data_IF_782795677247
#
_entry.id   IF_782795677247
#
_cell.length_a   1.000
_cell.length_b   1.000
_cell.length_c   1.000
_cell.angle_alpha   90.00
_cell.angle_beta   90.00
_cell.angle_gamma   90.00
#
_symmetry.space_group_name_H-M   'P 1'
#
loop_
_entity.id
_entity.type
_entity.pdbx_description
1 polymer ?
#
# COMPACT_ATOMS: atom_id res chain seq x y z
N UNK A 1 -43.94 12.82 51.93
CA UNK A 1 -42.92 11.24 51.15
C UNK A 1 -43.47 11.40 49.61
N UNK A 2 -42.32 12.01 48.77
CA UNK A 2 -42.35 12.17 47.24
C UNK A 2 -41.86 11.19 46.46
N UNK A 3 -42.23 10.46 45.78
CA UNK A 3 -41.31 9.09 45.18
C UNK A 3 -39.73 9.22 44.05
N UNK A 4 -39.04 8.55 44.19
CA UNK A 4 -38.01 8.82 43.66
C UNK A 4 -38.04 8.37 41.94
N UNK A 5 -37.49 9.25 41.73
CA UNK A 5 -37.36 8.92 39.35
C UNK A 5 -36.18 8.46 39.57
N UNK A 6 -36.00 7.55 39.63
CA UNK A 6 -34.95 6.97 38.68
C UNK A 6 -35.41 5.50 38.60
N UNK A 7 -35.25 4.96 37.41
CA UNK A 7 -35.33 3.54 36.90
C UNK A 7 -34.96 3.95 35.10
N UNK A 8 -36.16 4.78 34.58
CA UNK A 8 -36.45 4.84 33.04
C UNK A 8 -35.88 5.37 32.59
N UNK A 9 -34.29 5.82 32.85
CA UNK A 9 -32.93 6.18 32.03
C UNK A 9 -31.87 5.59 31.53
N UNK A 10 -31.24 4.20 32.25
CA UNK A 10 -30.35 3.32 32.24
C UNK A 10 -31.05 2.28 30.48
N UNK A 11 -32.42 1.94 29.93
CA UNK A 11 -32.31 1.31 29.00
C UNK A 11 -32.29 1.93 27.72
N UNK A 12 -31.85 2.93 27.49
CA UNK A 12 -32.12 3.55 26.23
C UNK A 12 -30.65 3.88 25.47
N UNK A 13 -29.66 3.41 26.14
CA UNK A 13 -27.71 3.51 25.35
C UNK A 13 -27.43 2.08 24.76
N UNK A 14 -28.07 1.28 24.41
CA UNK A 14 -27.82 -0.12 24.00
C UNK A 14 -28.33 -0.33 22.38
N UNK A 15 -28.67 0.66 21.93
CA UNK A 15 -28.61 0.59 20.19
C UNK A 15 -28.07 1.75 19.37
N UNK A 16 -27.40 0.89 18.69
CA UNK A 16 -26.25 1.59 17.64
C UNK A 16 -24.45 1.52 18.34
N UNK A 17 -24.27 0.41 18.33
CA UNK A 17 -22.99 -0.10 18.22
C UNK A 17 -23.13 -0.39 16.67
N UNK A 18 -22.27 -0.17 15.61
CA UNK A 18 -21.97 -1.05 14.73
C UNK A 18 -21.13 -2.26 14.65
N UNK A 19 -21.86 -2.82 14.04
CA UNK A 19 -20.52 -4.54 14.14
C UNK A 19 -19.87 -4.31 14.06
N UNK A 20 -18.42 -5.02 14.99
CA UNK A 20 -16.91 -4.66 14.65
C UNK A 20 -16.78 -5.12 13.25
N UNK A 21 -15.79 -4.17 12.72
CA UNK A 21 -15.59 -3.71 11.28
C UNK A 21 -15.23 -4.95 10.10
N UNK A 22 -14.51 -6.02 11.18
CA UNK A 22 -14.59 -7.36 10.27
C UNK A 22 -15.26 -8.22 10.20
N UNK A 23 -16.36 -7.83 11.45
CA UNK A 23 -17.63 -9.21 11.27
C UNK A 23 -18.79 -8.45 10.32
N UNK A 24 -18.58 -7.39 10.06
CA UNK A 24 -19.40 -7.12 8.79
C UNK A 24 -19.25 -7.72 7.28
N UNK A 25 -17.78 -7.31 7.23
CA UNK A 25 -16.74 -7.90 6.04
C UNK A 25 -16.99 -9.24 6.31
N UNK A 26 -16.70 -10.14 7.49
CA UNK A 26 -17.39 -11.56 7.11
C UNK A 26 -18.84 -11.69 6.82
N UNK A 27 -19.67 -10.86 7.27
CA UNK A 27 -21.19 -11.31 6.86
C UNK A 27 -21.09 -11.44 5.50
N UNK A 28 -20.78 -9.74 4.97
CA UNK A 28 -20.47 -9.63 2.81
C UNK A 28 -19.99 -10.92 2.47
N UNK A 29 -18.89 -11.12 2.66
CA UNK A 29 -18.30 -12.38 2.12
C UNK A 29 -19.30 -13.61 2.14
N UNK A 30 -19.70 -14.03 3.74
CA UNK A 30 -20.62 -15.08 3.88
C UNK A 30 -21.90 -14.97 2.78
N UNK A 31 -22.67 -13.60 2.63
CA UNK A 31 -23.28 -13.34 1.28
C UNK A 31 -22.87 -13.79 -0.52
N UNK A 32 -21.73 -13.59 -0.61
CA UNK A 32 -20.48 -13.60 -1.45
C UNK A 32 -20.61 -15.12 -1.75
N UNK A 33 -20.54 -15.81 -0.81
CA UNK A 33 -20.34 -17.20 -1.11
C UNK A 33 -22.29 -17.54 -1.06
N UNK A 34 -23.30 -17.22 -0.77
CA UNK A 34 -24.32 -17.71 -0.59
C UNK A 34 -24.64 -17.55 -2.32
N UNK A 35 -24.33 -16.21 -2.96
CA UNK A 35 -24.48 -15.49 -4.12
C UNK A 35 -23.87 -17.15 -5.16
N UNK A 36 -22.88 -17.75 -5.28
CA UNK A 36 -22.25 -18.90 -5.59
C UNK A 36 -22.82 -20.09 -5.62
N UNK A 37 -23.17 -20.12 -3.97
CA UNK A 37 -24.29 -21.55 -4.09
C UNK A 37 -25.73 -21.39 -4.77
N UNK A 38 -26.07 -20.52 -5.42
CA UNK A 38 -27.28 -20.59 -5.94
C UNK A 38 -26.90 -20.35 -7.14
N UNK A 39 -25.83 -19.91 -7.78
CA UNK A 39 -25.53 -20.32 -8.99
C UNK A 39 -25.39 -21.33 -9.67
N UNK A 40 -24.60 -22.27 -8.39
CA UNK A 40 -24.41 -23.49 -8.68
C UNK A 40 -25.41 -24.56 -8.65
N UNK A 41 -27.08 -23.76 -7.49
CA UNK A 41 -27.61 -24.98 -7.74
C UNK A 41 -29.06 -24.55 -8.48
N UNK A 42 -28.71 -23.36 -9.34
CA UNK A 42 -29.31 -23.06 -10.77
C UNK A 42 -29.07 -23.15 -11.52
N UNK A 43 -27.80 -24.00 -11.98
CA UNK A 43 -26.96 -24.75 -12.97
C UNK A 43 -27.58 -25.85 -13.10
N UNK A 44 -27.83 -26.74 -11.76
CA UNK A 44 -27.82 -27.92 -11.47
C UNK A 44 -29.81 -27.99 -11.87
N UNK A 45 -30.46 -26.61 -12.31
CA UNK A 45 -31.55 -26.97 -12.10
C UNK A 45 -31.79 -26.60 -13.79
N UNK A 46 -30.68 -26.58 -14.32
CA UNK A 46 -30.73 -26.26 -15.96
C UNK A 46 -31.43 -24.76 -15.98
N UNK A 47 -31.71 -23.62 -15.19
CA UNK A 47 -32.26 -22.41 -15.70
C UNK A 47 -32.24 -21.80 -16.66
N UNK A 48 -32.42 -21.31 -17.46
CA UNK A 48 -32.28 -21.07 -18.87
C UNK A 48 -32.86 -19.61 -19.15
N UNK A 49 -33.57 -19.38 -18.37
CA UNK A 49 -34.44 -18.06 -18.14
C UNK A 49 -33.32 -16.53 -18.21
N UNK A 50 -32.14 -16.93 -17.92
CA UNK A 50 -31.01 -15.59 -17.70
C UNK A 50 -29.62 -16.61 -17.71
N UNK A 51 -28.84 -15.66 -17.78
CA UNK A 51 -27.19 -16.45 -17.85
C UNK A 51 -26.70 -16.50 -15.75
N UNK A 52 -27.03 -17.84 -15.83
CA UNK A 52 -26.93 -18.09 -14.29
C UNK A 52 -25.27 -17.42 -13.68
N UNK A 53 -23.92 -17.37 -14.63
CA UNK A 53 -22.82 -16.82 -14.69
C UNK A 53 -22.83 -15.58 -13.67
N UNK A 54 -24.27 -14.57 -14.00
CA UNK A 54 -24.21 -13.35 -13.53
C UNK A 54 -24.16 -13.75 -11.63
N UNK A 55 -24.81 -14.77 -10.98
CA UNK A 55 -24.79 -14.77 -9.93
C UNK A 55 -22.90 -15.28 -8.92
N UNK A 56 -22.08 -15.22 -10.32
CA UNK A 56 -21.13 -15.63 -10.11
C UNK A 56 -20.41 -14.03 -10.31
N UNK A 57 -20.59 -13.02 -11.44
CA UNK A 57 -20.18 -11.83 -11.10
C UNK A 57 -20.73 -11.13 -10.10
N UNK A 58 -22.02 -11.19 -9.16
CA UNK A 58 -22.32 -10.76 -8.05
C UNK A 58 -21.49 -11.41 -6.95
N UNK A 59 -21.43 -12.15 -6.84
CA UNK A 59 -20.40 -12.60 -5.72
C UNK A 59 -18.76 -11.85 -6.03
N UNK A 60 -18.47 -12.26 -7.08
CA UNK A 60 -17.30 -11.48 -6.95
C UNK A 60 -17.11 -9.94 -6.83
N UNK A 61 -18.17 -9.14 -7.65
CA UNK A 61 -18.80 -7.90 -7.19
C UNK A 61 -18.74 -7.42 -5.62
N UNK A 62 -19.80 -8.35 -4.95
CA UNK A 62 -20.14 -8.37 -3.55
C UNK A 62 -18.59 -8.69 -2.66
N UNK A 63 -17.79 -9.82 -2.82
CA UNK A 63 -16.74 -9.32 -2.71
C UNK A 63 -15.75 -8.62 -2.72
N UNK A 64 -15.70 -7.75 -3.51
CA UNK A 64 -14.43 -6.48 -3.92
C UNK A 64 -15.19 -5.25 -2.90
N UNK A 65 -16.63 -4.75 -2.88
CA UNK A 65 -16.98 -4.24 -2.25
C UNK A 65 -16.98 -4.72 -1.07
N UNK A 66 -16.93 -5.39 -0.14
CA UNK A 66 -16.56 -5.78 0.90
C UNK A 66 -15.48 -5.54 1.35
N UNK A 67 -14.46 -6.10 0.73
CA UNK A 67 -13.14 -5.53 0.86
C UNK A 67 -12.73 -4.08 0.92
N UNK A 68 -13.07 -3.34 -0.02
CA UNK A 68 -13.40 -1.52 0.26
C UNK A 68 -13.90 -1.43 1.18
N UNK A 69 -15.38 -1.29 1.92
CA UNK A 69 -16.11 -1.45 2.96
C UNK A 69 -14.90 -1.14 3.94
N UNK A 70 -14.57 -2.70 4.00
CA UNK A 70 -13.43 -2.60 5.51
C UNK A 70 -12.24 -2.27 5.67
N UNK A 71 -11.77 -1.83 4.37
CA UNK A 71 -10.36 -1.06 4.59
C UNK A 71 -10.88 0.43 4.60
N UNK A 72 -11.59 1.11 4.49
CA UNK A 72 -12.32 1.99 5.01
C UNK A 72 -12.30 2.46 5.79
N UNK A 73 -13.31 1.50 6.50
CA UNK A 73 -13.63 1.50 8.26
C UNK A 73 -12.46 1.10 9.21
N UNK A 74 -11.47 0.49 8.79
CA UNK A 74 -10.71 -0.06 9.65
C UNK A 74 -9.32 1.17 9.63
N UNK A 75 -9.00 2.13 8.40
CA UNK A 75 -8.68 3.31 8.18
C UNK A 75 -9.12 4.24 9.41
N UNK A 76 -10.49 4.82 8.69
CA UNK A 76 -11.73 5.55 10.17
C UNK A 76 -11.27 4.97 11.11
N UNK A 77 -11.60 3.94 11.88
CA UNK A 77 -11.40 3.26 13.29
C UNK A 77 -9.84 3.74 14.11
N UNK A 78 -8.65 3.28 13.40
CA UNK A 78 -7.53 3.57 13.90
C UNK A 78 -6.92 4.95 13.30
N UNK A 79 -7.39 5.96 12.52
CA UNK A 79 -7.02 7.36 12.93
C UNK A 79 -8.13 7.89 13.98
N UNK A 80 -9.05 7.19 14.02
CA UNK A 80 -9.91 8.22 15.42
C UNK A 80 -9.09 7.31 17.03
N UNK A 81 -8.99 6.51 16.69
CA UNK A 81 -7.81 5.78 18.10
C UNK A 81 -6.68 6.99 18.21
N UNK A 82 -6.02 7.20 16.97
CA UNK A 82 -4.56 7.94 17.34
C UNK A 82 -4.55 9.49 17.63
N UNK A 83 -6.14 9.86 17.55
CA UNK A 83 -6.79 11.02 17.63
C UNK A 83 -6.65 11.09 19.28
N UNK A 84 -7.51 10.33 20.14
CA UNK A 84 -8.17 10.32 21.34
C UNK A 84 -7.25 9.81 22.22
N UNK A 85 -5.35 8.87 21.48
CA UNK A 85 -4.62 8.73 22.27
C UNK A 85 -3.38 9.64 21.66
N UNK A 86 -3.45 11.17 21.90
CA UNK A 86 -2.42 11.74 21.73
C UNK A 86 -0.87 10.76 22.07
N UNK A 87 -0.51 10.33 23.28
CA UNK A 87 0.56 9.41 23.51
C UNK A 87 1.04 8.44 22.56
N UNK A 88 0.31 8.03 21.52
CA UNK A 88 0.92 7.05 20.90
C UNK A 88 1.80 7.88 19.44
N UNK A 89 2.67 7.06 18.74
CA UNK A 89 3.53 8.20 17.65
C UNK A 89 2.74 8.14 16.51
N UNK A 90 2.26 9.18 15.99
CA UNK A 90 1.46 9.25 14.91
C UNK A 90 2.53 8.73 13.27
N UNK A 91 2.43 8.39 12.54
CA UNK A 91 2.47 8.17 10.90
C UNK A 91 3.18 9.52 10.49
N UNK A 92 3.60 9.68 9.86
CA UNK A 92 4.19 10.88 9.38
C UNK A 92 3.44 11.71 8.45
N UNK A 93 2.48 10.41 7.50
CA UNK A 93 1.38 11.15 6.77
C UNK A 93 -0.21 11.37 7.51
N UNK A 94 0.07 11.06 8.61
CA UNK A 94 -1.30 11.14 9.64
C UNK A 94 -0.91 12.88 9.55
N UNK A 95 -0.57 14.10 9.96
CA UNK A 95 -0.97 15.27 9.72
C UNK A 95 -0.93 15.62 8.58
N UNK A 96 -0.90 15.01 6.91
CA UNK A 96 -1.55 15.59 5.92
C UNK A 96 -3.25 15.49 6.21
N UNK A 97 -4.07 14.49 7.03
CA UNK A 97 -5.00 15.21 7.11
C UNK A 97 -5.73 16.64 7.85
N UNK A 98 -6.15 17.07 6.92
CA UNK A 98 -6.69 18.56 6.93
C UNK A 98 -8.17 18.78 7.98
N UNK A 99 -8.15 19.36 8.83
CA UNK A 99 -9.45 19.65 9.30
C UNK A 99 -9.97 20.83 9.20
N UNK A 100 -11.79 21.01 8.45
CA UNK A 100 -12.32 22.56 8.25
C UNK A 100 -12.07 23.28 10.05
N UNK A 101 -12.10 24.25 9.70
CA UNK A 101 -11.67 25.40 10.75
C UNK A 101 -13.36 25.40 11.31
N UNK A 102 -14.54 25.44 10.76
CA UNK A 102 -15.57 25.02 11.46
C UNK A 102 -16.14 23.85 11.89
N UNK A 103 -14.94 22.49 11.71
CA UNK A 103 -15.57 21.52 12.76
C UNK A 103 -14.30 21.47 13.93
N UNK A 104 -13.13 22.23 13.74
CA UNK A 104 -12.36 23.07 14.91
C UNK A 104 -13.41 23.31 16.04
N UNK A 105 -14.12 24.80 15.40
CA UNK A 105 -14.97 25.50 16.21
C UNK A 105 -16.08 24.41 16.97
N UNK A 106 -16.87 23.69 15.94
CA UNK A 106 -17.81 22.50 16.78
C UNK A 106 -16.92 21.78 17.62
N UNK A 107 -15.67 21.55 17.98
CA UNK A 107 -15.11 20.74 19.02
C UNK A 107 -14.60 21.77 20.20
N UNK A 108 -13.88 23.22 20.14
CA UNK A 108 -13.63 23.52 21.29
C UNK A 108 -14.90 24.54 21.72
N UNK A 109 -15.61 25.18 20.67
CA UNK A 109 -16.69 25.98 21.25
C UNK A 109 -17.84 25.91 21.19
N UNK A 110 -18.67 24.34 20.63
CA UNK A 110 -19.76 24.39 20.95
C UNK A 110 -19.90 22.45 21.70
N UNK A 111 -18.99 22.07 22.02
CA UNK A 111 -18.26 21.34 22.97
C UNK A 111 -18.62 19.99 22.00
N UNK A 112 -18.78 19.74 20.92
CA UNK A 112 -19.03 18.41 20.19
C UNK A 112 -17.76 17.60 20.35
N UNK A 113 -18.40 16.09 20.70
CA UNK A 113 -17.07 14.88 20.98
C UNK A 113 -16.18 15.28 19.46
N UNK A 114 -14.91 15.21 19.63
CA UNK A 114 -13.84 15.57 18.85
C UNK A 114 -14.16 13.98 18.07
N UNK A 115 -14.27 13.08 19.09
CA UNK A 115 -14.91 11.61 18.25
C UNK A 115 -15.54 11.58 16.83
N UNK A 116 -17.03 11.81 17.56
CA UNK A 116 -18.21 12.29 16.75
C UNK A 116 -17.68 12.57 15.57
N UNK A 117 -17.07 14.28 15.57
CA UNK A 117 -16.79 15.40 14.52
C UNK A 117 -15.60 14.59 13.74
N UNK A 118 -14.32 14.10 14.23
CA UNK A 118 -13.38 13.64 13.34
C UNK A 118 -14.16 12.65 12.70
N UNK A 119 -14.91 11.64 13.09
CA UNK A 119 -15.36 10.35 12.51
C UNK A 119 -16.35 10.85 11.18
N UNK A 120 -17.28 11.23 11.73
CA UNK A 120 -17.67 11.92 10.24
C UNK A 120 -17.10 12.63 9.18
N UNK A 121 -16.11 13.55 9.92
CA UNK A 121 -15.03 14.24 8.54
C UNK A 121 -14.20 12.88 7.60
N UNK A 122 -14.13 11.62 8.51
CA UNK A 122 -13.21 11.24 7.68
C UNK A 122 -13.58 10.21 6.80
N UNK A 123 -15.36 10.16 7.22
CA UNK A 123 -16.13 9.29 6.37
C UNK A 123 -16.54 10.07 5.39
N UNK A 124 -16.46 10.93 5.32
CA UNK A 124 -16.96 12.33 3.93
C UNK A 124 -15.54 12.42 3.21
N UNK A 125 -14.14 12.46 4.08
CA UNK A 125 -13.19 12.36 3.09
C UNK A 125 -12.83 11.26 2.49
N UNK A 126 -12.76 9.94 3.04
CA UNK A 126 -12.58 8.77 1.96
C UNK A 126 -14.22 8.11 1.52
N UNK A 127 -15.60 8.79 1.90
CA UNK A 127 -16.45 8.33 0.78
C UNK A 127 -16.29 8.39 -1.01
N UNK A 128 -15.57 9.38 -1.47
CA UNK A 128 -14.77 9.21 -2.86
C UNK A 128 -13.70 8.72 -3.08
N UNK A 129 -13.39 8.13 -2.00
CA UNK A 129 -12.05 7.13 -2.34
C UNK A 129 -12.52 5.73 -2.68
N UNK A 130 -11.93 4.85 -3.28
CA UNK A 130 -12.23 3.74 -3.84
C UNK A 130 -10.74 2.80 -3.23
N UNK A 131 -11.19 1.91 -2.15
CA UNK A 131 -9.84 0.53 -1.97
C UNK A 131 -9.82 -0.57 -2.48
N UNK A 132 -9.68 -0.21 -3.45
CA UNK A 132 -9.60 -2.05 -3.92
C UNK A 132 -8.30 -2.16 -5.22
N UNK A 133 -7.53 -1.44 -5.81
CA UNK A 133 -6.20 -1.03 -5.98
C UNK A 133 -5.32 -1.47 -5.05
N UNK A 134 -3.81 -2.07 -4.61
CA UNK A 134 -3.43 -1.89 -3.83
C UNK A 134 -2.53 -1.21 -3.51
N UNK A 135 -2.74 0.07 -4.27
CA UNK A 135 -1.78 1.16 -4.20
C UNK A 135 -2.86 2.45 -3.32
N UNK A 136 -4.27 2.17 -3.56
CA UNK A 136 -4.61 2.37 -2.80
C UNK A 136 -5.16 2.24 -1.58
N UNK A 137 -4.97 1.45 -1.48
CA UNK A 137 -5.48 0.00 -0.08
C UNK A 137 -3.79 0.65 0.92
N UNK A 138 -2.27 0.74 0.69
CA UNK A 138 -1.30 1.29 0.87
C UNK A 138 -1.48 2.16 0.85
N UNK A 139 -2.13 3.49 0.28
CA UNK A 139 -1.70 4.87 0.35
C UNK A 139 -2.86 4.98 2.02
N UNK A 140 -4.27 4.55 1.97
CA UNK A 140 -5.00 4.74 2.85
C UNK A 140 -4.60 4.40 4.08
N UNK A 141 -3.72 3.02 4.53
CA UNK A 141 -3.31 3.10 5.52
C UNK A 141 -1.90 3.52 5.89
N UNK A 142 -1.81 3.91 5.18
CA UNK A 142 -0.46 4.79 5.16
C UNK A 142 -0.81 6.18 5.98
N UNK A 143 -2.15 6.22 6.23
CA UNK A 143 -2.65 7.91 7.59
C UNK A 143 -2.10 7.01 8.52
N UNK A 144 -2.47 5.74 8.97
CA UNK A 144 -2.46 5.01 10.56
C UNK A 144 -1.61 4.36 11.26
N UNK A 145 -0.48 4.07 9.78
CA UNK A 145 0.23 2.72 10.08
C UNK A 145 1.66 3.18 9.48
N UNK A 146 2.56 2.94 9.79
CA UNK A 146 4.17 2.96 9.06
C UNK A 146 4.48 1.57 8.97
N UNK A 147 3.78 0.59 8.59
CA UNK A 147 3.81 -0.79 8.21
C UNK A 147 4.40 -0.33 7.05
N UNK A 148 5.45 -1.36 6.58
CA UNK A 148 5.50 -1.92 4.97
C UNK A 148 4.14 -2.94 4.22
N UNK A 149 2.94 -2.48 3.87
CA UNK A 149 2.29 -3.31 4.31
C UNK A 149 2.23 -4.56 3.13
N UNK A 150 2.67 -4.44 1.97
CA UNK A 150 2.47 -5.56 1.32
C UNK A 150 3.27 -6.78 1.17
N UNK A 151 4.46 -6.02 1.80
CA UNK A 151 6.04 -7.12 2.47
C UNK A 151 5.60 -7.78 3.43
N UNK A 152 4.20 -7.01 4.73
CA UNK A 152 3.81 -7.67 6.17
C UNK A 152 2.69 -8.67 5.39
N UNK A 153 2.01 -8.66 4.51
CA UNK A 153 0.88 -8.78 4.23
C UNK A 153 1.41 -10.62 3.32
N UNK A 154 2.56 -10.40 2.18
CA UNK A 154 2.84 -11.43 1.49
C UNK A 154 3.66 -12.69 2.60
N UNK A 155 4.54 -11.60 3.54
CA UNK A 155 4.74 -12.66 4.56
C UNK A 155 3.74 -13.26 5.51
N UNK A 156 2.67 -12.73 5.91
CA UNK A 156 1.48 -12.92 6.45
C UNK A 156 0.75 -14.36 5.50
N UNK A 157 0.96 -13.80 4.47
CA UNK A 157 -0.18 -14.99 3.79
C UNK A 157 1.24 -16.43 3.33
N UNK A 158 2.40 -16.00 3.64
CA UNK A 158 3.42 -17.04 3.73
C UNK A 158 2.86 -17.82 4.87
N UNK A 159 3.23 -17.19 5.96
CA UNK A 159 2.72 -18.24 6.96
C UNK A 159 1.86 -19.02 7.57
N UNK A 160 0.54 -18.46 6.51
CA UNK A 160 -0.76 -18.96 6.62
C UNK A 160 -0.47 -20.29 5.63
N UNK A 161 0.04 -20.42 4.30
CA UNK A 161 0.14 -21.92 3.08
C UNK A 161 1.83 -21.84 2.99
N UNK A 162 1.79 -23.09 3.86
CA UNK A 162 3.79 -23.51 4.33
C UNK A 162 4.08 -23.71 2.82
N UNK A 163 3.03 -23.70 1.27
CA UNK A 163 3.50 -24.69 0.67
C UNK A 163 3.80 -23.52 -0.47
N UNK A 164 3.98 -22.30 -0.23
CA UNK A 164 3.75 -21.05 -1.77
C UNK A 164 4.18 -20.24 -1.01
N UNK A 165 5.85 -19.98 -1.39
CA UNK A 165 6.39 -18.08 -1.28
C UNK A 165 5.78 -17.46 -1.90
N UNK A 166 4.96 -16.38 -1.45
CA UNK A 166 3.90 -15.09 -1.94
C UNK A 166 4.78 -13.94 -1.81
N UNK A 167 5.55 -13.71 -2.96
CA UNK A 167 5.75 -12.14 -3.23
C UNK A 167 5.09 -10.80 -2.96
N UNK A 168 5.77 -9.72 -2.33
CA UNK A 168 4.52 -8.65 -2.39
C UNK A 168 3.91 -8.43 -3.79
N UNK A 169 5.17 -8.18 -4.82
CA UNK A 169 4.43 -8.30 -5.98
C UNK A 169 2.89 -9.45 -6.71
N UNK A 170 3.51 -10.51 -6.45
CA UNK A 170 2.70 -11.79 -6.58
C UNK A 170 1.14 -11.03 -5.98
N UNK A 171 0.98 -10.65 -4.66
CA UNK A 171 0.02 -10.57 -3.85
C UNK A 171 -0.88 -9.36 -4.51
N UNK A 172 -0.28 -8.42 -4.83
CA UNK A 172 -0.40 -7.16 -5.63
C UNK A 172 -1.32 -7.35 -6.58
N UNK A 173 -0.47 -7.94 -7.65
CA UNK A 173 -0.84 -8.39 -9.22
C UNK A 173 -2.39 -9.16 -8.97
N UNK A 174 -2.49 -10.12 -8.43
CA UNK A 174 -3.76 -10.98 -8.13
C UNK A 174 -4.93 -9.74 -7.68
N UNK A 175 -4.45 -8.93 -6.50
CA UNK A 175 -5.56 -8.05 -6.01
C UNK A 175 -5.51 -7.48 -7.38
N UNK A 176 -4.42 -6.73 -8.50
CA UNK A 176 -5.22 -6.00 -9.43
C UNK A 176 -6.28 -6.86 -10.49
N UNK A 177 -5.70 -7.96 -10.41
CA UNK A 177 -6.54 -8.17 -11.10
C UNK A 177 -8.17 -8.68 -11.02
N UNK A 178 -8.25 -9.00 -9.74
CA UNK A 178 -9.68 -9.24 -9.19
C UNK A 178 -10.09 -7.71 -8.93
N UNK A 179 -9.65 -6.77 -8.91
CA UNK A 179 -10.62 -5.26 -9.12
C UNK A 179 -10.54 -4.74 -10.13
N UNK A 180 -9.77 -5.25 -11.22
CA UNK A 180 -10.06 -5.13 -12.82
C UNK A 180 -10.98 -5.87 -12.95
N UNK A 181 -11.47 -6.96 -13.17
CA UNK A 181 -12.44 -8.22 -13.38
C UNK A 181 -13.68 -7.16 -12.55
N UNK A 182 -13.47 -7.12 -11.45
CA UNK A 182 -14.99 -5.95 -10.94
C UNK A 182 -15.00 -4.86 -12.02
N UNK A 183 -14.40 -4.31 -11.83
CA UNK A 183 -14.79 -3.20 -12.87
C UNK A 183 -15.11 -3.16 -14.42
N UNK A 184 -15.01 -4.25 -14.95
CA UNK A 184 -14.79 -4.86 -16.03
C UNK A 184 -16.54 -5.31 -16.09
N UNK A 185 -17.01 -5.66 -14.98
CA UNK A 185 -18.56 -6.20 -14.60
C UNK A 185 -19.08 -5.13 -14.03
N UNK A 186 -18.84 -4.22 -13.41
CA UNK A 186 -19.70 -3.01 -13.14
C UNK A 186 -19.25 -1.80 -14.33
N UNK A 187 -18.96 -1.38 -15.28
CA UNK A 187 -18.83 -0.72 -16.23
C UNK A 187 -18.98 -0.85 -17.17
N UNK A 188 -18.51 -2.07 -17.73
CA UNK A 188 -18.26 -2.56 -19.35
C UNK A 188 -19.09 -3.67 -19.57
N UNK A 189 -20.51 -4.08 -18.52
CA UNK A 189 -21.23 -5.18 -18.89
C UNK A 189 -20.26 -6.56 -18.69
N UNK A 190 -19.03 -6.14 -17.99
CA UNK A 190 -17.98 -7.48 -18.30
C UNK A 190 -17.80 -8.36 -20.14
N UNK A 191 -17.96 -6.94 -20.88
CA UNK A 191 -17.34 -7.38 -21.81
C UNK A 191 -15.97 -8.32 -22.46
N UNK A 192 -16.01 -9.22 -22.92
CA UNK A 192 -14.86 -10.18 -23.61
C UNK A 192 -14.01 -9.15 -24.40
N UNK A 193 -12.89 -8.60 -24.57
CA UNK A 193 -12.12 -7.45 -25.63
C UNK A 193 -11.96 -8.71 -26.63
N UNK A 194 -11.39 -9.90 -26.47
CA UNK A 194 -11.14 -10.61 -27.81
C UNK A 194 -12.29 -11.44 -28.22
N UNK A 195 -13.52 -11.06 -27.55
CA UNK A 195 -14.49 -11.69 -28.53
C UNK A 195 -15.75 -10.39 -28.54
N UNK A 196 -15.72 -9.74 -28.90
CA UNK A 196 -16.73 -8.50 -29.63
C UNK A 196 -18.55 -9.33 -29.36
N UNK A 197 -19.12 -9.10 -28.37
CA UNK A 197 -20.96 -9.08 -28.08
C UNK A 197 -20.84 -10.15 -26.84
N UNK A 198 -19.72 -10.80 -26.91
CA UNK A 198 -19.88 -11.40 -25.90
C UNK A 198 -19.40 -11.12 -24.09
N UNK A 199 -19.87 -11.61 -23.17
CA UNK A 199 -19.40 -11.27 -21.41
C UNK A 199 -17.87 -12.38 -21.84
N UNK A 200 -16.95 -11.81 -21.16
CA UNK A 200 -15.78 -12.82 -20.47
C UNK A 200 -16.63 -14.07 -19.83
N UNK A 201 -15.85 -15.11 -20.53
CA UNK A 201 -16.34 -16.47 -19.04
C UNK A 201 -16.18 -16.07 -17.61
N UNK A 202 -16.60 -16.52 -16.73
CA UNK A 202 -16.59 -17.12 -15.16
C UNK A 202 -17.04 -18.13 -15.23
N UNK A 203 -16.56 -18.98 -14.22
CA UNK A 203 -16.92 -20.30 -13.39
C UNK A 203 -17.58 -20.15 -11.87
N UNK A 204 -17.75 -20.72 -11.65
CA UNK A 204 -18.07 -20.98 -9.46
C UNK A 204 -16.52 -21.11 -9.46
N UNK A 205 -15.80 -21.98 -9.73
CA UNK A 205 -14.78 -22.10 -8.92
C UNK A 205 -13.79 -20.78 -9.08
N UNK A 206 -13.85 -20.00 -10.18
CA UNK A 206 -13.23 -18.41 -10.09
C UNK A 206 -13.36 -17.71 -9.27
N UNK A 207 -14.87 -17.56 -9.14
CA UNK A 207 -15.48 -16.89 -8.28
C UNK A 207 -15.21 -17.14 -6.84
N UNK A 208 -15.08 -18.30 -6.54
CA UNK A 208 -14.76 -18.75 -4.89
C UNK A 208 -13.34 -18.29 -5.07
N UNK A 209 -12.25 -18.65 -5.88
CA UNK A 209 -11.17 -18.22 -5.25
C UNK A 209 -11.21 -16.95 -5.28
N UNK A 210 -11.56 -15.61 -6.36
CA UNK A 210 -11.53 -14.54 -5.79
C UNK A 210 -11.89 -14.37 -4.04
N UNK A 211 -13.11 -14.79 -4.32
CA UNK A 211 -13.69 -14.08 -2.57
C UNK A 211 -12.64 -15.25 -0.95
N UNK A 212 -12.45 -16.31 -1.57
CA UNK A 212 -11.61 -16.69 -0.66
C UNK A 212 -9.69 -16.10 -0.72
N UNK A 213 -9.51 -15.53 -1.86
CA UNK A 213 -8.68 -14.55 -1.68
C UNK A 213 -8.58 -13.07 -0.87
N UNK A 214 -9.77 -12.58 -0.86
CA UNK A 214 -10.18 -11.51 -0.34
C UNK A 214 -10.49 -11.48 1.07
N UNK A 215 -10.87 -12.73 1.08
CA UNK A 215 -10.70 -13.16 2.96
C UNK A 215 -9.00 -13.42 3.59
N UNK A 216 -8.43 -13.90 2.53
CA UNK A 216 -6.95 -14.18 3.42
C UNK A 216 -6.22 -12.73 3.19
N UNK A 217 -6.14 -12.04 2.38
CA UNK A 217 -5.91 -10.40 2.20
C UNK A 217 -6.67 -9.54 3.24
N UNK A 218 -7.65 -9.92 3.85
CA UNK A 218 -7.78 -8.95 4.86
C UNK A 218 -7.39 -9.57 6.28
N UNK A 219 -7.35 -10.96 6.41
CA UNK A 219 -6.42 -11.58 7.05
C UNK A 219 -5.53 -11.23 7.76
N UNK A 220 -4.55 -11.30 6.33
CA UNK A 220 -3.31 -10.71 6.64
C UNK A 220 -2.93 -9.18 6.57
N UNK A 221 -3.88 -8.50 6.16
CA UNK A 221 -3.72 -6.85 6.51
C UNK A 221 -3.93 -7.07 7.85
N UNK A 222 -5.01 -7.41 8.78
CA UNK A 222 -5.44 -7.33 9.92
C UNK A 222 -3.68 -7.93 10.64
N UNK A 223 -3.29 -8.86 10.14
CA UNK A 223 -2.22 -9.77 10.76
C UNK A 223 -1.00 -8.72 10.18
N UNK A 224 -0.86 -7.75 9.53
CA UNK A 224 0.20 -6.91 8.95
C UNK A 224 0.06 -5.43 9.54
N UNK A 225 -1.08 -5.17 10.39
CA UNK A 225 -1.33 -3.82 10.75
C UNK A 225 -1.12 -4.26 12.70
N UNK A 226 -1.44 -5.27 12.86
CA UNK A 226 -1.49 -5.78 14.66
C UNK A 226 -2.54 -5.59 14.71
N UNK A 227 -2.69 -5.40 16.86
CA UNK A 227 -4.05 -5.47 17.43
C UNK A 227 -4.29 -3.78 16.92
N UNK A 228 -5.60 -3.42 16.56
CA UNK A 228 -6.11 -2.12 17.06
C UNK A 228 -5.43 -1.61 18.62
N UNK A 229 -5.54 -0.53 18.46
CA UNK A 229 -5.50 0.74 19.45
C UNK A 229 -6.33 0.87 20.25
N UNK A 230 -6.41 -0.06 21.67
CA UNK A 230 -7.34 0.09 22.70
C UNK A 230 -7.77 0.89 22.51
N UNK A 231 -9.81 1.29 22.60
CA UNK A 231 -10.56 2.62 22.70
C UNK A 231 -9.99 3.17 24.08
N UNK A 232 -10.13 4.21 24.39
CA UNK A 232 -9.44 4.69 25.59
C UNK A 232 -10.63 4.95 26.53
N UNK A 233 -10.89 3.85 27.33
CA UNK A 233 -11.89 4.73 28.35
C UNK A 233 -11.33 5.32 29.63
N UNK A 234 -11.54 6.87 28.78
CA UNK A 234 -11.73 7.88 30.09
C UNK A 234 -11.94 9.45 28.94
N UNK A 235 -13.00 9.92 29.51
CA UNK A 235 -13.21 10.97 28.61
C UNK A 235 -11.74 12.27 28.90
N UNK A 236 -11.68 12.82 28.65
CA UNK A 236 -10.35 13.98 28.11
C UNK A 236 -10.74 15.08 29.51
N UNK A 237 -9.59 15.34 30.16
CA UNK A 237 -9.86 16.32 31.02
C UNK A 237 -8.92 17.62 30.34
N UNK A 238 -9.39 19.10 30.20
CA UNK A 238 -8.84 19.87 29.93
C UNK A 238 -7.58 20.71 30.98
N UNK A 239 -6.48 19.91 30.36
CA UNK A 239 -5.40 21.15 30.80
C UNK A 239 -4.29 21.38 29.48
N UNK A 240 -4.25 23.26 29.53
CA UNK A 240 -3.97 24.09 28.79
C UNK A 240 -2.11 24.03 28.90
N UNK A 241 -1.39 24.27 28.01
CA UNK A 241 -0.65 25.01 27.39
C UNK A 241 0.05 25.13 25.96
N UNK A 242 0.27 26.11 25.77
CA UNK A 242 0.76 27.28 24.77
C UNK A 242 1.77 26.92 24.03
N UNK A 243 2.83 27.33 23.18
CA UNK A 243 3.41 27.75 22.84
C UNK A 243 3.96 27.62 21.15
N UNK A 244 3.85 28.51 20.47
CA UNK A 244 4.71 29.05 18.96
C UNK A 244 5.11 28.32 18.06
N UNK A 245 4.54 28.94 17.09
CA UNK A 245 4.51 28.90 15.25
C UNK A 245 6.22 29.04 14.87
N UNK A 246 6.20 28.79 13.42
CA UNK A 246 6.46 29.07 11.66
C UNK A 246 7.18 28.29 11.27
N UNK A 247 6.82 28.11 10.58
CA UNK A 247 6.86 28.41 8.60
C UNK A 247 6.93 27.90 8.08
N UNK A 248 6.03 28.22 7.04
CA UNK A 248 6.21 28.06 5.43
C UNK A 248 5.34 27.20 4.27
N UNK A 249 4.02 27.47 4.02
CA UNK A 249 3.47 26.82 3.01
C UNK A 249 4.38 27.27 1.53
N UNK A 250 4.29 26.35 0.85
CA UNK A 250 5.00 26.67 -0.88
C UNK A 250 3.74 26.15 -1.71
N UNK A 251 3.10 26.24 -1.91
CA UNK A 251 1.43 26.44 -3.23
C UNK A 251 2.47 25.92 -4.66
N UNK A 252 2.18 24.75 -4.93
CA UNK A 252 2.08 24.79 -6.51
C UNK A 252 0.82 24.23 -7.54
N UNK A 253 0.78 24.48 -8.42
CA UNK A 253 -0.46 24.99 -8.85
C UNK A 253 -0.66 23.23 -10.00
N UNK A 254 -1.65 22.68 -9.87
CA UNK A 254 -1.16 21.30 -10.98
C UNK A 254 -0.64 21.44 -12.29
N UNK A 255 0.02 20.99 -12.55
CA UNK A 255 0.80 20.78 -14.31
C UNK A 255 -0.47 19.61 -14.78
N UNK A 256 -0.58 19.60 -16.02
CA UNK A 256 -1.34 18.74 -17.01
C UNK A 256 -0.71 17.09 -16.48
N UNK A 257 -1.23 16.33 -16.85
CA UNK A 257 -1.06 15.21 -16.54
C UNK A 257 0.19 14.34 -17.54
N UNK A 258 1.21 14.76 -17.10
CA UNK A 258 2.20 13.71 -18.05
C UNK A 258 2.30 12.34 -17.42
N UNK A 259 2.26 11.18 -18.08
CA UNK A 259 2.67 9.90 -18.42
C UNK A 259 3.31 9.19 -16.88
N UNK A 260 3.09 9.32 -16.00
CA UNK A 260 3.50 9.04 -15.12
C UNK A 260 3.68 7.36 -15.07
N UNK A 261 4.61 6.78 -14.98
CA UNK A 261 5.10 5.13 -14.48
C UNK A 261 4.62 4.90 -13.06
N UNK A 262 3.48 3.71 -13.12
CA UNK A 262 3.79 3.05 -11.69
C UNK A 262 4.21 2.26 -11.66
N UNK A 263 3.96 1.48 -10.27
CA UNK A 263 4.94 -0.28 -10.48
C UNK A 263 4.81 -0.90 -11.20
N UNK A 264 3.67 -1.24 -11.72
CA UNK A 264 3.22 -2.13 -12.38
C UNK A 264 3.55 -1.83 -13.91
N UNK A 265 3.63 -0.73 -14.83
CA UNK A 265 4.19 -0.31 -15.55
C UNK A 265 5.78 -0.81 -15.19
N UNK A 266 6.85 -0.43 -14.18
CA UNK A 266 8.19 -0.31 -14.37
C UNK A 266 8.66 -1.73 -14.02
N UNK A 267 7.59 -2.89 -13.22
CA UNK A 267 8.05 -4.21 -13.46
C UNK A 267 7.29 -5.03 -14.50
N UNK A 268 6.28 -4.71 -15.48
CA UNK A 268 6.10 -4.96 -16.91
C UNK A 268 6.99 -4.64 -17.65
N UNK A 269 7.65 -3.93 -17.69
CA UNK A 269 9.07 -3.49 -18.37
C UNK A 269 10.24 -3.70 -18.68
N UNK A 270 10.91 -4.56 -16.73
CA UNK A 270 11.71 -5.26 -16.66
C UNK A 270 11.24 -6.45 -17.14
N UNK A 271 10.36 -7.42 -16.62
CA UNK A 271 9.88 -8.45 -17.87
C UNK A 271 10.18 -8.66 -18.85
N UNK A 272 10.03 -7.22 -20.07
CA UNK A 272 9.47 -7.58 -20.98
C UNK A 272 10.92 -6.88 -21.81
N UNK A 273 12.03 -6.22 -21.40
CA UNK A 273 13.24 -5.83 -21.74
C UNK A 273 14.25 -6.50 -21.38
N UNK A 274 14.26 -6.84 -20.03
CA UNK A 274 15.34 -7.73 -19.87
C UNK A 274 15.32 -8.84 -19.71
N UNK A 275 16.80 -9.87 -19.64
CA UNK A 275 16.63 -11.33 -19.80
C UNK A 275 16.22 -11.84 -18.58
N UNK A 276 15.71 -13.19 -18.61
CA UNK A 276 15.54 -13.74 -17.33
C UNK A 276 16.32 -13.25 -15.81
N UNK A 277 17.46 -13.86 -15.84
CA UNK A 277 18.85 -13.02 -15.23
C UNK A 277 18.69 -12.03 -14.57
N UNK A 278 18.76 -10.85 -15.72
CA UNK A 278 19.11 -9.74 -15.26
C UNK A 278 18.01 -9.01 -14.66
N UNK A 279 16.16 -9.40 -15.51
CA UNK A 279 14.86 -9.23 -14.79
C UNK A 279 14.85 -9.96 -13.11
N UNK A 280 15.72 -11.21 -12.61
CA UNK A 280 15.78 -11.11 -11.46
C UNK A 280 16.61 -10.96 -10.80
N UNK A 281 17.42 -10.37 -11.06
CA UNK A 281 18.31 -9.49 -10.18
C UNK A 281 17.48 -8.05 -9.99
N UNK A 282 17.21 -7.54 -10.82
CA UNK A 282 16.81 -5.93 -10.47
C UNK A 282 15.10 -6.03 -9.83
N UNK A 283 14.76 -7.58 -10.23
CA UNK A 283 13.47 -7.49 -9.46
C UNK A 283 13.95 -8.07 -7.72
N UNK A 284 14.97 -8.59 -7.68
CA UNK A 284 15.98 -8.88 -6.20
C UNK A 284 15.99 -7.62 -5.60
N UNK A 285 16.84 -6.46 -5.98
CA UNK A 285 16.83 -5.31 -5.74
C UNK A 285 16.03 -4.87 -5.13
N UNK A 286 14.88 -4.46 -6.21
CA UNK A 286 13.73 -3.79 -5.96
C UNK A 286 13.03 -4.51 -4.88
N UNK A 287 12.90 -5.55 -4.49
CA UNK A 287 11.95 -5.99 -3.09
C UNK A 287 13.05 -6.40 -1.91
N UNK A 288 14.14 -5.76 -2.31
CA UNK A 288 15.05 -5.86 -0.73
C UNK A 288 14.99 -4.34 -0.58
N UNK A 289 14.44 -3.11 -1.35
CA UNK A 289 14.33 -2.42 -0.79
C UNK A 289 13.31 -2.25 0.05
N UNK A 290 11.86 -2.81 -0.08
CA UNK A 290 10.83 -3.10 0.40
C UNK A 290 11.23 -3.68 1.76
N UNK A 291 12.12 -4.76 2.09
CA UNK A 291 12.11 -5.48 3.20
C UNK A 291 13.07 -4.62 3.98
N UNK A 292 13.80 -3.53 3.75
CA UNK A 292 13.99 -2.79 4.63
C UNK A 292 13.93 -1.69 5.15
N UNK A 293 14.44 -1.61 6.79
CA UNK A 293 13.61 -0.55 7.52
C UNK A 293 13.44 0.76 7.64
N UNK A 294 14.98 1.02 6.75
CA UNK A 294 15.30 2.27 6.51
C UNK A 294 14.50 2.75 4.93
N UNK A 295 13.50 1.86 4.90
CA UNK A 295 13.21 2.32 3.43
C UNK A 295 11.76 3.36 3.76
N UNK A 296 11.69 4.51 2.56
CA UNK A 296 10.76 5.12 3.06
C UNK A 296 10.07 5.62 1.58
N UNK A 297 10.24 4.74 0.34
CA UNK A 297 9.39 4.57 -1.01
C UNK A 297 9.87 4.87 -2.15
N UNK A 298 9.36 4.43 -3.27
CA UNK A 298 9.72 4.72 -4.27
C UNK A 298 9.28 5.93 -5.16
N UNK A 299 9.94 6.35 -5.65
CA UNK A 299 10.09 7.34 -6.80
C UNK A 299 9.84 7.32 -8.29
N UNK A 300 8.73 7.11 -8.80
CA UNK A 300 8.38 6.66 -9.97
C UNK A 300 8.80 7.77 -11.35
N UNK A 301 9.20 7.46 -12.35
CA UNK A 301 9.75 8.93 -12.80
C UNK A 301 9.01 9.28 -14.33
N UNK A 302 9.25 10.21 -14.63
CA UNK A 302 7.97 11.04 -15.70
C UNK A 302 8.33 11.67 -17.18
N UNK A 303 9.39 10.25 -17.12
CA UNK A 303 10.00 10.36 -18.25
C UNK A 303 9.47 9.22 -19.75
N UNK A 304 10.28 9.21 -20.74
CA UNK A 304 9.82 8.46 -21.85
C UNK A 304 10.09 6.73 -21.79
N UNK A 305 10.65 6.85 -20.40
CA UNK A 305 11.21 5.25 -20.17
C UNK A 305 10.54 5.28 -18.50
N UNK A 306 10.04 3.63 -18.39
CA UNK A 306 10.04 3.42 -17.57
C UNK A 306 11.53 3.60 -16.32
N UNK A 307 11.20 4.34 -14.95
CA UNK A 307 12.21 4.51 -14.10
C UNK A 307 11.48 4.16 -12.66
N UNK A 308 12.24 3.56 -11.79
CA UNK A 308 12.19 3.73 -10.27
C UNK A 308 13.38 3.71 -9.47
N UNK A 309 12.90 5.15 -8.44
CA UNK A 309 13.86 5.08 -7.43
C UNK A 309 13.91 4.87 -6.29
N UNK A 310 14.40 4.17 -5.29
CA UNK A 310 14.14 3.81 -3.75
C UNK A 310 14.37 4.77 -2.98
N UNK A 311 13.63 5.59 -1.95
CA UNK A 311 14.31 6.34 -0.98
C UNK A 311 15.00 5.64 0.21
N UNK A 312 15.51 5.82 0.80
CA UNK A 312 15.67 5.26 2.27
C UNK A 312 16.35 6.41 3.12
N UNK A 313 15.82 6.37 4.66
CA UNK A 313 16.56 7.21 5.36
C UNK A 313 17.53 6.82 5.87
N UNK A 314 18.60 7.70 6.12
CA UNK A 314 20.24 7.47 5.83
C UNK A 314 20.64 7.75 7.50
N UNK A 315 19.62 8.39 8.11
CA UNK A 315 20.22 8.53 9.50
C UNK A 315 19.72 10.49 10.18
N UNK A 316 19.90 10.92 8.57
CA UNK A 316 20.29 12.35 8.59
C UNK A 316 19.06 13.05 7.78
N UNK A 317 18.81 12.50 6.44
CA UNK A 317 17.98 12.49 5.83
C UNK A 317 17.49 11.72 4.50
N UNK A 318 16.52 11.41 4.26
CA UNK A 318 16.24 10.94 3.01
C UNK A 318 16.61 10.66 1.87
N UNK A 319 17.40 9.86 0.93
CA UNK A 319 18.05 10.14 -0.56
C UNK A 319 17.96 8.76 -0.97
N UNK A 320 17.70 8.91 -2.25
CA UNK A 320 17.51 8.03 -3.46
C UNK A 320 18.79 7.48 -3.78
N UNK A 321 18.71 6.21 -2.88
CA UNK A 321 20.06 5.33 -3.21
C UNK A 321 20.80 4.65 -4.29
N UNK A 322 19.38 4.14 -5.25
CA UNK A 322 19.40 3.75 -6.43
C UNK A 322 18.27 4.04 -7.52
N UNK A 323 18.69 3.44 -8.47
CA UNK A 323 17.17 3.67 -9.49
C UNK A 323 17.16 2.60 -10.88
N UNK A 324 16.26 2.58 -10.86
CA UNK A 324 16.42 0.94 -11.87
C UNK A 324 15.81 1.65 -13.27
N UNK A 325 16.26 1.78 -14.58
CA UNK A 325 16.01 1.90 -15.83
C UNK A 325 15.11 0.69 -16.44
N UNK A 326 14.19 0.87 -17.14
CA UNK A 326 13.91 -0.61 -18.14
C UNK A 326 13.15 -0.22 -19.44
N UNK A 327 14.07 -0.22 -20.39
CA UNK A 327 13.73 0.20 -21.80
C UNK A 327 14.36 -0.43 -23.11
N UNK A 328 13.79 -0.68 -24.19
CA UNK A 328 14.45 -1.30 -25.24
C UNK A 328 16.24 -0.96 -25.20
N UNK A 329 16.31 0.21 -24.90
CA UNK A 329 18.06 1.08 -25.49
C UNK A 329 18.64 0.99 -24.24
N UNK A 330 18.12 0.75 -23.03
CA UNK A 330 18.98 1.02 -21.72
C UNK A 330 18.07 0.69 -20.62
N UNK A 331 18.77 -0.56 -20.07
CA UNK A 331 18.38 -1.09 -19.06
C UNK A 331 19.56 -1.30 -18.37
N UNK A 332 19.57 -0.82 -16.56
CA UNK A 332 20.26 -0.15 -16.11
C UNK A 332 20.34 0.11 -14.43
N UNK A 333 20.90 -0.53 -13.94
CA UNK A 333 20.75 -0.13 -12.69
C UNK A 333 21.75 0.93 -12.28
N UNK A 334 21.22 2.36 -11.74
CA UNK A 334 22.22 3.29 -11.15
C UNK A 334 22.20 3.50 -9.46
N UNK A 335 23.31 3.48 -9.36
CA UNK A 335 23.81 3.63 -7.73
C UNK A 335 23.92 5.38 -7.65
N UNK A 336 23.44 6.05 -7.19
CA UNK A 336 22.82 7.50 -6.90
C UNK A 336 24.08 7.91 -6.10
N UNK A 337 25.34 7.67 -5.97
CA UNK A 337 26.19 8.50 -4.78
C UNK A 337 25.99 9.72 -4.72
N UNK A 338 25.30 10.57 -6.08
CA UNK A 338 25.74 12.18 -5.96
C UNK A 338 24.46 12.60 -5.52
N UNK A 339 23.00 11.81 -4.77
CA UNK A 339 22.10 11.69 -4.21
C UNK A 339 22.49 11.58 -2.83
N UNK A 340 23.26 10.33 -2.24
CA UNK A 340 23.45 10.02 -1.22
C UNK A 340 24.50 11.32 -0.55
N UNK A 341 25.65 11.95 -1.09
CA UNK A 341 26.55 13.22 -0.92
C UNK A 341 25.83 14.13 -0.68
N UNK A 342 24.83 14.75 -1.46
CA UNK A 342 23.85 15.60 -1.56
C UNK A 342 23.14 16.19 -0.03
N UNK A 343 22.91 14.75 0.60
CA UNK A 343 22.26 14.78 1.33
C UNK A 343 22.59 14.18 2.30
N UNK A 344 24.45 14.66 2.63
CA UNK A 344 24.71 14.55 4.04
C UNK A 344 25.30 13.14 4.28
N UNK A 345 25.47 12.17 3.22
CA UNK A 345 25.70 11.10 3.82
C UNK A 345 27.41 11.21 4.21
N UNK A 346 28.24 10.45 5.24
CA UNK A 346 29.79 10.86 5.06
C UNK A 346 30.49 10.13 3.94
N UNK A 347 31.73 10.89 3.33
CA UNK A 347 32.19 10.48 2.47
C UNK A 347 32.63 8.90 2.72
N UNK A 348 33.16 8.85 4.04
CA UNK A 348 33.37 7.45 4.56
C UNK A 348 32.56 6.41 4.37
N UNK A 349 31.31 6.36 4.61
CA UNK A 349 29.88 5.43 4.13
C UNK A 349 30.45 5.42 2.42
N UNK A 350 30.34 6.70 1.77
CA UNK A 350 30.23 6.04 0.83
C UNK A 350 31.45 5.30 -0.40
N UNK A 351 33.13 5.48 0.28
CA UNK A 351 34.08 5.04 0.24
C UNK A 351 34.05 3.38 0.37
N UNK A 352 33.33 3.25 1.52
CA UNK A 352 32.56 1.86 1.79
C UNK A 352 31.81 1.34 0.78
N UNK A 353 30.87 1.76 0.60
CA UNK A 353 29.77 1.23 -0.52
C UNK A 353 30.68 0.77 -1.74
N UNK A 354 31.54 2.26 -2.29
CA UNK A 354 32.05 2.18 -3.25
C UNK A 354 33.41 1.05 -3.92
N UNK A 355 33.82 0.71 -2.42
CA UNK A 355 34.92 -0.63 -2.61
C UNK A 355 33.99 -1.80 -2.54
N UNK A 356 33.00 -1.69 -1.73
CA UNK A 356 32.05 -3.30 -1.86
C UNK A 356 31.24 -3.72 -2.89
N UNK A 357 31.52 -2.38 -4.06
CA UNK A 357 30.95 -2.96 -5.20
C UNK A 357 31.83 -2.94 -6.30
N UNK A 358 33.27 -2.46 -6.07
CA UNK A 358 34.11 -3.23 -6.96
C UNK A 358 34.70 -4.71 -7.62
N UNK A 359 34.13 -5.71 -6.66
CA UNK A 359 33.56 -6.90 -6.84
C UNK A 359 32.68 -7.16 -8.15
N UNK A 360 31.98 -6.36 -8.66
CA UNK A 360 31.05 -6.15 -9.85
C UNK A 360 31.51 -6.24 -11.02
N UNK A 361 31.44 -6.98 -12.39
CA UNK A 361 32.01 -6.90 -13.44
C UNK A 361 31.76 -5.66 -13.91
N UNK A 362 33.47 -5.05 -14.14
CA UNK A 362 32.98 -3.55 -14.96
C UNK A 362 33.90 -2.46 -13.96
N UNK A 363 33.76 -2.65 -12.50
CA UNK A 363 33.21 -1.66 -11.41
C UNK A 363 34.98 -1.60 -11.08
N UNK A 364 36.25 -2.61 -10.96
CA UNK A 364 37.15 -2.69 -10.61
C UNK A 364 37.98 -1.23 -9.96
N UNK A 365 37.59 -0.46 -11.20
CA UNK A 365 38.28 1.01 -11.14
C UNK A 365 37.33 2.19 -10.06
N UNK A 366 36.09 2.03 -10.30
CA UNK A 366 35.33 2.58 -10.25
C UNK A 366 35.16 3.49 -8.74
N UNK A 367 35.82 2.41 -7.77
CA UNK A 367 36.01 3.51 -6.29
C UNK A 367 37.11 4.71 -6.20
N UNK A 368 37.54 4.48 -7.32
CA UNK A 368 38.98 5.36 -7.43
C UNK A 368 37.84 6.53 -8.59
N UNK A 369 37.31 6.03 -9.47
CA UNK A 369 36.37 7.36 -10.38
C UNK A 369 35.70 8.10 -9.65
N UNK A 370 34.93 7.50 -8.56
CA UNK A 370 34.06 8.06 -7.50
C UNK A 370 34.28 8.69 -6.89
N UNK A 371 36.02 8.39 -6.03
CA UNK A 371 36.54 9.18 -4.70
C UNK A 371 36.75 10.80 -5.71
N UNK A 372 37.93 10.21 -6.87
CA UNK A 372 37.92 11.34 -7.46
C UNK A 372 37.15 12.01 -7.92
N UNK A 373 35.73 12.27 -8.22
CA UNK A 373 34.94 12.68 -8.82
C UNK A 373 34.15 13.17 -7.45
N UNK A 374 34.64 13.05 -6.03
CA UNK A 374 33.99 13.59 -4.43
C UNK A 374 32.37 12.97 -4.52
N UNK A 375 32.29 11.75 -5.52
CA UNK A 375 31.10 10.32 -5.28
C UNK A 375 30.26 11.27 -6.29
N UNK A 376 30.04 12.77 -6.64
CA UNK A 376 29.47 13.71 -7.91
C UNK A 376 28.65 12.49 -8.96
N UNK A 377 28.80 11.48 -8.89
CA UNK A 377 28.09 10.47 -10.17
C UNK A 377 27.17 9.48 -9.63
N UNK A 378 26.60 9.49 -11.14
CA UNK A 378 25.46 7.98 -11.01
C UNK A 378 25.91 6.89 -11.29
N UNK A 379 27.06 5.90 -10.99
CA UNK A 379 27.55 5.07 -12.19
C UNK A 379 26.36 3.91 -12.51
N UNK A 380 26.56 3.27 -13.45
CA UNK A 380 25.40 2.24 -13.57
C UNK A 380 26.13 0.97 -13.61
N UNK A 381 25.53 -0.11 -13.23
CA UNK A 381 25.92 -1.83 -13.25
C UNK A 381 25.18 -1.83 -14.82
N UNK A 382 25.86 -2.18 -15.85
CA UNK A 382 25.82 -2.70 -17.45
C UNK A 382 24.91 -3.68 -16.88
N UNK A 383 24.26 -4.58 -18.28
CA UNK A 383 23.54 -5.19 -18.31
C UNK A 383 23.97 -7.08 -18.21
N UNK A 384 25.66 -7.03 -18.58
CA UNK A 384 26.65 -8.16 -18.34
C UNK A 384 26.89 -8.22 -16.82
N UNK A 385 27.22 -7.22 -15.74
CA UNK A 385 27.08 -7.34 -14.93
C UNK A 385 25.89 -8.13 -13.97
N UNK A 386 24.72 -7.36 -14.33
CA UNK A 386 23.42 -7.57 -13.80
C UNK A 386 22.96 -8.80 -14.25
N UNK A 387 23.67 -9.88 -15.34
CA UNK A 387 22.78 -11.01 -15.53
C UNK A 387 23.77 -12.04 -15.01
N UNK A 388 24.50 -12.03 -13.97
CA UNK A 388 25.45 -12.55 -13.14
C UNK A 388 24.67 -12.76 -11.79
N UNK A 389 24.82 -13.93 -11.58
CA UNK A 389 23.90 -14.48 -10.36
C UNK A 389 24.12 -13.68 -9.27
N UNK A 390 25.65 -13.83 -8.95
CA UNK A 390 25.80 -12.69 -7.47
C UNK A 390 25.65 -11.65 -7.25
N UNK A 391 25.29 -10.80 -8.56
CA UNK A 391 25.36 -9.49 -8.71
C UNK A 391 24.22 -8.50 -7.55
N UNK A 392 23.03 -9.44 -7.53
CA UNK A 392 22.40 -9.52 -6.55
C UNK A 392 22.34 -8.96 -5.08
N UNK A 393 23.34 -10.10 -4.81
CA UNK A 393 23.91 -10.76 -3.04
C UNK A 393 25.14 -9.19 -2.69
N UNK A 394 25.56 -9.07 -4.31
CA UNK A 394 27.11 -8.07 -3.86
C UNK A 394 26.45 -6.58 -3.51
N UNK A 395 25.28 -6.38 -4.10
CA UNK A 395 24.63 -4.97 -4.40
C UNK A 395 23.37 -5.17 -3.24
N UNK A 396 22.70 -5.72 -2.68
CA UNK A 396 22.06 -6.17 -1.22
C UNK A 396 23.33 -5.79 -0.40
N UNK A 397 24.26 -6.99 -0.10
CA UNK A 397 24.99 -6.41 1.03
C UNK A 397 25.89 -5.19 1.03
N UNK A 398 26.20 -4.65 0.15
CA UNK A 398 26.65 -3.48 0.35
C UNK A 398 25.73 -2.32 0.31
N UNK A 399 24.53 -2.37 -0.18
CA UNK A 399 23.39 -1.44 0.67
C UNK A 399 22.94 -2.01 1.41
N UNK A 400 22.76 -2.66 2.39
CA UNK A 400 22.69 -3.12 3.84
C UNK A 400 23.50 -2.73 4.33
N UNK A 401 24.66 -3.17 4.28
CA UNK A 401 25.74 -2.32 5.52
C UNK A 401 25.74 -0.80 5.35
N UNK A 402 25.41 0.09 3.71
CA UNK A 402 24.93 1.05 3.68
C UNK A 402 24.07 1.85 5.10
N UNK A 403 23.23 1.32 4.77
CA UNK A 403 21.97 1.47 5.78
C UNK A 403 21.78 1.05 6.99
N UNK A 404 22.40 0.33 7.52
CA UNK A 404 22.91 0.23 8.70
C UNK A 404 23.30 1.60 9.77
N UNK A 405 22.91 2.28 10.24
CA UNK A 405 23.15 3.47 11.16
C UNK A 405 23.26 3.05 12.55
#
# INVERSE_FOLDING_TARGET
MRPNPTQDSQEKTYLDTPPETYAQFQQNLAYARKLIHGGRNLEKLGVGAFDVTDLYRAAWTQSVAALDHWVTREIIDRALALVVQPAFARPPKFGNLSIPVERFERIHHHGDSIERVFREHLEQHFSFMTFQSPEKIKEGFSYVSTVNLWVSVAKALADQNLEAATTSDAVRAKLREIAWRRNNIAHTADHDPDRPGQKSTISDQEAEEAVNWIESIVIAIRSALGDPIPAASRPFSDAKKQADADRASDQRLPSQPRRQWDEEGVISAIGRYCSPEVAATLLAIYRHAESHPAFRGYSFGRSENPAVSARFDLGYDEAAVWTIYASPKKSVLSINFEYMRNRGVPLARLSRLAEDLTSLPGWTRMAHQLSSADYAKRPNVDLHALGRLATSEVVLTAVGELLHV
#
